data_IF_824507808318
#
_entry.id   IF_824507808318
#
_cell.length_a   1.000
_cell.length_b   1.000
_cell.length_c   1.000
_cell.angle_alpha   90.00
_cell.angle_beta   90.00
_cell.angle_gamma   90.00
#
_symmetry.space_group_name_H-M   'P 1'
#
loop_
_entity.id
_entity.type
_entity.pdbx_description
1 polymer ?
#
# COMPACT_ATOMS: atom_id res chain seq x y z
N UNK A 1 19.12 20.26 -32.79
CA UNK A 1 18.07 19.79 -32.24
C UNK A 1 17.96 18.06 -32.36
N UNK A 2 18.29 17.34 -31.01
CA UNK A 2 18.60 15.83 -31.24
C UNK A 2 17.13 15.74 -31.35
N UNK A 3 16.25 14.77 -31.60
CA UNK A 3 15.43 14.25 -31.61
C UNK A 3 15.81 12.84 -30.72
N UNK A 4 15.80 12.62 -29.27
CA UNK A 4 16.48 11.03 -28.63
C UNK A 4 15.13 9.96 -29.11
N UNK A 5 15.87 9.35 -29.84
CA UNK A 5 15.21 8.33 -30.43
C UNK A 5 14.29 7.56 -28.87
N UNK A 6 15.24 7.68 -27.71
CA UNK A 6 14.94 6.68 -26.48
C UNK A 6 13.26 7.97 -26.23
N UNK A 7 12.67 8.81 -26.04
CA UNK A 7 12.11 9.12 -25.67
C UNK A 7 10.32 9.08 -26.74
N UNK A 8 10.95 9.17 -27.80
CA UNK A 8 9.56 8.47 -28.44
C UNK A 8 9.49 6.98 -28.18
N UNK A 9 10.44 6.07 -27.83
CA UNK A 9 10.00 4.44 -27.82
C UNK A 9 9.48 4.79 -26.58
N UNK A 10 9.92 5.29 -25.04
CA UNK A 10 9.27 5.59 -24.05
C UNK A 10 7.33 6.10 -23.92
N UNK A 11 6.84 6.94 -25.30
CA UNK A 11 5.65 7.06 -25.15
C UNK A 11 5.01 5.76 -25.65
N UNK A 12 5.59 5.82 -26.71
CA UNK A 12 5.06 4.48 -27.66
C UNK A 12 4.68 3.59 -26.11
N UNK A 13 5.46 2.79 -25.39
CA UNK A 13 4.87 1.70 -24.41
C UNK A 13 4.31 2.45 -23.29
N UNK A 14 4.03 3.50 -22.63
CA UNK A 14 3.14 3.79 -22.19
C UNK A 14 1.87 4.16 -22.49
N UNK A 15 1.92 3.95 -23.95
CA UNK A 15 0.59 4.26 -24.55
C UNK A 15 0.05 2.51 -24.47
N UNK A 16 1.05 1.56 -24.90
CA UNK A 16 0.11 0.43 -25.43
C UNK A 16 0.12 -0.18 -23.60
N UNK A 17 1.23 0.04 -22.85
CA UNK A 17 0.72 -0.56 -21.44
C UNK A 17 -0.63 0.10 -21.10
N UNK A 18 -0.64 1.02 -21.45
CA UNK A 18 -2.43 1.76 -21.38
C UNK A 18 -3.35 1.48 -21.63
N UNK A 19 -3.80 0.53 -23.08
CA UNK A 19 -4.56 -0.55 -23.03
C UNK A 19 -4.90 -1.77 -22.78
N UNK A 20 -3.71 -2.36 -22.31
CA UNK A 20 -4.54 -3.40 -21.47
C UNK A 20 -5.02 -3.06 -20.21
N UNK A 21 -6.36 -4.50 -20.79
CA UNK A 21 -7.82 -4.92 -19.90
C UNK A 21 -6.78 -4.96 -18.41
N UNK A 22 -6.16 -4.33 -17.69
CA UNK A 22 -5.61 -5.16 -16.59
C UNK A 22 -6.85 -5.38 -15.51
N UNK A 23 -7.56 -4.65 -15.02
CA UNK A 23 -8.76 -4.93 -14.21
C UNK A 23 -9.91 -6.09 -14.64
N UNK A 24 -9.56 -6.53 -15.93
CA UNK A 24 -10.52 -7.56 -15.93
C UNK A 24 -9.20 -8.76 -15.92
N UNK A 25 -8.36 -8.63 -16.42
CA UNK A 25 -6.92 -9.89 -16.48
C UNK A 25 -7.05 -10.00 -14.74
N UNK A 26 -7.33 -9.15 -13.76
CA UNK A 26 -7.24 -9.54 -11.99
C UNK A 26 -8.46 -10.11 -12.27
N UNK A 27 -9.50 -9.27 -12.03
CA UNK A 27 -11.20 -9.99 -11.99
C UNK A 27 -11.64 -11.03 -12.75
N UNK A 28 -10.90 -11.37 -13.83
CA UNK A 28 -11.61 -12.59 -14.31
C UNK A 28 -11.24 -14.11 -13.60
N UNK A 29 -11.88 -15.37 -14.17
CA UNK A 29 -11.33 -16.54 -13.96
C UNK A 29 -10.49 -17.29 -14.65
N UNK A 30 -9.21 -16.68 -14.07
CA UNK A 30 -7.91 -16.96 -14.69
C UNK A 30 -7.44 -18.19 -13.34
N UNK A 31 -6.44 -18.52 -13.86
CA UNK A 31 -6.19 -19.83 -13.09
C UNK A 31 -4.69 -19.02 -12.40
N UNK A 32 -4.14 -19.03 -10.93
CA UNK A 32 -3.45 -19.13 -10.18
C UNK A 32 -2.03 -18.39 -10.84
N UNK A 33 -1.60 -19.67 -11.94
CA UNK A 33 -0.35 -19.15 -12.43
C UNK A 33 -0.41 -18.08 -13.16
N UNK A 34 -1.84 -17.96 -14.18
CA UNK A 34 -2.07 -16.63 -14.81
C UNK A 34 -1.81 -15.59 -14.14
N UNK A 35 -3.00 -15.37 -12.74
CA UNK A 35 -2.78 -14.19 -11.86
C UNK A 35 -1.36 -14.18 -11.74
N UNK A 36 -0.13 -15.08 -11.35
CA UNK A 36 0.80 -14.54 -10.49
C UNK A 36 1.55 -13.69 -11.52
N UNK A 37 1.71 -14.33 -13.03
CA UNK A 37 1.96 -13.39 -14.40
C UNK A 37 1.46 -11.94 -14.28
N UNK A 38 0.38 -11.95 -14.19
CA UNK A 38 -0.15 -10.47 -14.46
C UNK A 38 -0.12 -9.72 -13.05
N UNK A 39 -0.02 -10.20 -12.48
CA UNK A 39 1.08 -9.28 -10.68
C UNK A 39 2.22 -8.95 -11.36
N UNK A 40 3.30 -10.13 -11.70
CA UNK A 40 4.52 -10.05 -11.86
C UNK A 40 5.28 -8.83 -12.53
N UNK A 41 3.79 -9.18 -13.74
CA UNK A 41 3.93 -8.05 -14.72
C UNK A 41 3.50 -6.52 -14.39
N UNK A 42 2.28 -6.23 -13.72
CA UNK A 42 1.76 -4.58 -13.43
C UNK A 42 3.04 -4.70 -12.43
N UNK A 43 3.70 -5.18 -11.19
CA UNK A 43 4.72 -4.69 -10.36
C UNK A 43 6.27 -4.48 -11.40
N UNK A 44 6.31 -5.05 -12.47
CA UNK A 44 7.77 -4.49 -13.35
C UNK A 44 7.36 -3.14 -14.21
N UNK A 45 6.06 -3.03 -14.69
CA UNK A 45 5.45 -1.75 -15.08
C UNK A 45 5.33 -0.70 -14.21
N UNK A 46 4.83 -0.66 -12.68
CA UNK A 46 4.75 0.07 -12.07
C UNK A 46 6.05 0.41 -11.47
N UNK A 47 6.96 -0.19 -11.30
CA UNK A 47 8.58 0.36 -10.72
C UNK A 47 9.17 1.09 -11.88
N UNK A 48 9.05 1.48 -12.96
CA UNK A 48 9.73 2.46 -13.70
C UNK A 48 8.52 3.92 -13.44
N UNK A 49 9.00 5.09 -12.88
CA UNK A 49 8.31 6.23 -12.55
C UNK A 49 8.02 6.57 -13.96
N UNK A 50 7.01 7.04 -14.37
CA UNK A 50 6.35 7.70 -15.67
C UNK A 50 5.45 6.52 -16.29
N UNK A 51 4.74 4.96 -15.84
CA UNK A 51 3.48 4.22 -16.40
C UNK A 51 2.27 4.82 -15.57
N UNK A 52 2.58 5.75 -15.02
CA UNK A 52 1.60 6.59 -13.72
C UNK A 52 -0.47 6.06 -14.52
N UNK A 53 -0.22 6.29 -16.17
CA UNK A 53 -1.68 6.30 -16.36
C UNK A 53 -2.35 4.50 -16.40
N UNK A 54 -0.88 3.78 -15.74
CA UNK A 54 -2.16 2.18 -15.82
C UNK A 54 -2.90 2.35 -14.49
N UNK A 55 -2.29 3.32 -13.46
CA UNK A 55 -2.57 2.75 -12.16
C UNK A 55 -3.23 4.06 -11.47
N UNK A 56 -3.60 4.83 -12.25
CA UNK A 56 -4.51 6.67 -12.45
C UNK A 56 -6.16 5.97 -11.94
N UNK A 57 -6.74 6.53 -10.82
CA UNK A 57 -7.94 6.11 -10.55
C UNK A 57 -8.87 6.55 -11.63
N UNK A 58 -9.68 5.65 -12.27
CA UNK A 58 -10.80 6.26 -13.20
C UNK A 58 -11.85 4.80 -13.11
N UNK A 59 -12.63 5.51 -12.04
CA UNK A 59 -13.90 4.64 -11.60
C UNK A 59 -13.68 3.14 -11.38
N UNK A 60 -13.10 2.51 -12.08
CA UNK A 60 -12.20 1.17 -11.73
C UNK A 60 -11.09 1.35 -11.52
N UNK A 61 -10.30 1.03 -10.73
CA UNK A 61 -8.69 1.28 -10.92
C UNK A 61 -8.21 -0.23 -10.83
N UNK A 62 -7.17 -0.83 -10.83
CA UNK A 62 -6.07 -2.01 -10.61
C UNK A 62 -6.12 -2.18 -9.49
N UNK A 63 -6.03 -0.83 -8.60
CA UNK A 63 -5.69 -0.92 -6.83
C UNK A 63 -6.69 -1.32 -6.76
N UNK A 64 -8.23 -1.11 -6.97
CA UNK A 64 -9.62 -1.34 -6.43
C UNK A 64 -9.40 -3.38 -7.04
N UNK A 65 -9.26 -3.59 -8.07
CA UNK A 65 -9.53 -4.70 -8.45
C UNK A 65 -8.44 -5.72 -7.66
N UNK A 66 -7.41 -5.15 -7.71
CA UNK A 66 -6.23 -6.15 -6.32
C UNK A 66 -7.12 -6.04 -4.80
N UNK A 67 -7.69 -5.16 -4.61
CA UNK A 67 -8.25 -5.55 -3.46
C UNK A 67 -9.10 -6.48 -3.35
N UNK A 68 -10.18 -6.33 -4.76
CA UNK A 68 -11.56 -7.00 -4.69
C UNK A 68 -10.63 -8.68 -4.83
N UNK A 69 -9.75 -8.77 -5.53
CA UNK A 69 -9.00 -9.92 -5.58
C UNK A 69 -8.81 -10.79 -4.06
N UNK A 70 -8.08 -9.60 -3.44
CA UNK A 70 -8.01 -10.16 -1.89
C UNK A 70 -9.06 -10.47 -0.97
N UNK A 71 -9.88 -9.57 -1.16
CA UNK A 71 -11.10 -9.49 0.13
C UNK A 71 -11.74 -10.69 -0.42
N UNK A 72 -12.29 -11.18 -1.93
CA UNK A 72 -13.39 -12.03 -2.33
C UNK A 72 -12.69 -13.43 -2.55
N UNK A 73 -11.28 -13.38 -3.08
CA UNK A 73 -10.68 -14.69 -3.97
C UNK A 73 -9.65 -15.43 -2.72
N UNK A 74 -8.71 -14.62 -2.14
CA UNK A 74 -7.28 -14.69 -1.50
C UNK A 74 -8.11 -15.10 -0.11
N UNK A 75 -8.69 -13.93 0.74
CA UNK A 75 -8.88 -14.09 2.37
C UNK A 75 -10.37 -15.56 2.31
N UNK A 76 -10.98 -15.93 1.40
CA UNK A 76 -11.85 -16.96 1.23
C UNK A 76 -10.99 -18.30 1.12
N UNK A 77 -10.07 -18.04 0.31
CA UNK A 77 -9.13 -19.45 -0.30
C UNK A 77 -7.60 -19.21 0.15
N UNK A 78 -6.90 -19.17 1.35
CA UNK A 78 -5.60 -18.13 1.79
C UNK A 78 -4.37 -19.13 1.38
N UNK A 79 -5.12 -20.62 1.18
CA UNK A 79 -4.02 -21.68 0.82
C UNK A 79 -3.96 -21.95 -0.66
N UNK A 80 -4.49 -21.95 -1.46
CA UNK A 80 -4.61 -21.61 -2.59
C UNK A 80 -3.90 -20.48 -3.37
N UNK A 81 -4.26 -19.39 -2.86
CA UNK A 81 -3.61 -17.85 -3.32
C UNK A 81 -2.86 -17.54 -2.17
N UNK A 82 -2.12 -18.12 -1.96
CA UNK A 82 -0.94 -17.82 -0.58
C UNK A 82 0.53 -17.24 -1.53
N UNK A 83 1.08 -17.74 -2.65
CA UNK A 83 1.67 -17.47 -3.55
C UNK A 83 1.23 -16.04 -4.18
N UNK A 84 0.31 -15.84 -4.21
CA UNK A 84 -0.72 -14.54 -5.13
C UNK A 84 -0.41 -13.45 -4.13
N UNK A 85 -0.85 -13.71 -2.51
CA UNK A 85 -0.59 -12.62 -1.77
C UNK A 85 0.63 -12.00 -1.61
N UNK A 86 1.58 -12.92 -1.81
CA UNK A 86 2.77 -12.73 -2.11
C UNK A 86 3.44 -11.41 -3.06
N UNK A 87 2.92 -11.89 -4.05
CA UNK A 87 3.04 -10.71 -5.25
C UNK A 87 1.90 -9.64 -5.44
N UNK A 88 0.85 -9.51 -4.69
CA UNK A 88 -0.14 -8.72 -4.50
C UNK A 88 0.44 -7.77 -3.16
N UNK A 89 1.61 -8.25 -2.62
CA UNK A 89 2.25 -7.50 -1.26
C UNK A 89 3.34 -6.82 -1.92
N UNK A 90 4.72 -6.97 -3.09
CA UNK A 90 4.91 -6.75 -3.85
C UNK A 90 4.79 -5.72 -4.84
N UNK A 91 3.50 -5.87 -5.40
CA UNK A 91 3.14 -4.89 -6.21
C UNK A 91 2.24 -3.95 -5.32
N UNK A 92 1.70 -3.90 -4.44
CA UNK A 92 0.91 -3.06 -3.57
C UNK A 92 2.38 -1.81 -2.88
N UNK A 93 3.08 -2.48 -2.37
CA UNK A 93 4.90 -1.85 -2.09
C UNK A 93 5.19 -1.29 -2.57
N UNK A 94 5.55 -1.75 -3.98
CA UNK A 94 6.49 -0.82 -5.22
C UNK A 94 5.76 0.56 -5.67
N UNK A 95 4.15 0.67 -6.10
CA UNK A 95 3.33 1.50 -5.82
C UNK A 95 3.69 2.73 -4.46
N UNK A 96 3.14 2.23 -3.48
CA UNK A 96 3.05 3.31 -2.40
C UNK A 96 4.23 3.83 -2.01
N UNK A 97 5.47 3.24 -2.69
CA UNK A 97 6.67 3.48 -2.54
C UNK A 97 7.44 4.40 -3.87
N UNK A 98 6.88 4.16 -4.88
CA UNK A 98 7.15 5.11 -5.84
C UNK A 98 5.99 6.23 -6.31
N UNK A 99 5.03 6.18 -6.05
CA UNK A 99 4.23 7.21 -6.17
C UNK A 99 2.76 7.38 -4.81
N UNK A 100 2.94 8.85 -4.82
CA UNK A 100 1.95 9.56 -4.00
C UNK A 100 0.84 9.27 -3.98
N UNK A 101 0.37 9.77 -2.97
CA UNK A 101 -1.34 9.45 -2.89
C UNK A 101 -1.93 10.23 -4.07
N UNK A 102 -1.50 11.32 -4.15
CA UNK A 102 -1.89 12.71 -5.37
C UNK A 102 -1.54 12.41 -6.54
N UNK A 103 -0.29 11.93 -7.04
CA UNK A 103 -0.14 10.88 -8.21
C UNK A 103 -1.00 10.10 -8.71
N UNK A 104 -2.25 9.20 -7.77
CA UNK A 104 -2.51 8.06 -7.56
C UNK A 104 -4.39 8.07 -7.75
N UNK A 105 -4.07 9.82 -7.61
CA UNK A 105 -5.33 10.50 -7.34
C UNK A 105 -6.55 9.83 -6.36
N UNK A 106 -6.25 9.14 -5.36
CA UNK A 106 -6.98 8.07 -4.12
C UNK A 106 -7.75 9.18 -3.09
N UNK A 107 -7.41 10.26 -3.25
CA UNK A 107 -8.48 11.18 -2.10
C UNK A 107 -9.86 10.84 -1.91
N UNK A 108 -10.33 11.01 -3.13
CA UNK A 108 -11.73 11.17 -3.14
C UNK A 108 -12.07 9.69 -3.28
N UNK A 109 -11.57 8.49 -3.80
CA UNK A 109 -11.81 7.27 -3.64
C UNK A 109 -11.86 6.70 -2.56
N UNK A 110 -12.86 5.28 -2.34
CA UNK A 110 -12.61 4.18 -1.40
C UNK A 110 -12.14 3.22 -1.90
N UNK A 111 -10.69 3.22 -2.95
CA UNK A 111 -9.97 2.72 -2.97
C UNK A 111 -8.91 2.10 -2.11
N UNK A 112 -8.70 3.18 -1.15
CA UNK A 112 -7.56 3.15 0.00
C UNK A 112 -8.24 2.67 0.91
N UNK A 113 -9.83 2.68 1.52
CA UNK A 113 -10.08 1.86 2.60
C UNK A 113 -10.07 0.33 2.77
N UNK A 114 -10.37 0.26 0.95
CA UNK A 114 -10.86 -1.57 0.19
C UNK A 114 -9.13 -2.75 0.56
N UNK A 115 -7.70 -1.72 0.25
CA UNK A 115 -7.06 -2.21 -0.15
C UNK A 115 -6.94 -2.30 1.46
N UNK A 116 -6.49 -1.11 2.75
CA UNK A 116 -6.70 -1.51 4.24
C UNK A 116 -7.32 -2.82 4.43
N UNK A 117 -8.47 -2.88 3.92
CA UNK A 117 -9.29 -4.23 4.52
C UNK A 117 -9.18 -5.05 4.01
N UNK A 118 -8.47 -5.10 2.60
CA UNK A 118 -8.07 -6.32 1.74
C UNK A 118 -6.83 -7.17 2.74
N UNK A 119 -5.85 -6.01 2.94
CA UNK A 119 -4.68 -6.76 3.53
C UNK A 119 -4.88 -7.21 5.07
N UNK A 120 -5.82 -6.54 5.45
CA UNK A 120 -5.71 -6.67 7.01
C UNK A 120 -6.51 -7.73 7.11
N UNK A 121 -7.69 -8.23 6.03
CA UNK A 121 -8.59 -9.96 6.24
C UNK A 121 -7.67 -10.47 5.89
N UNK A 122 -7.20 -10.23 4.91
CA UNK A 122 -6.31 -11.83 4.33
C UNK A 122 -5.15 -12.14 5.28
N UNK A 123 -4.41 -11.30 5.86
CA UNK A 123 -3.73 -11.34 7.02
C UNK A 123 -4.29 -12.08 8.02
N UNK A 124 -5.35 -11.44 8.78
CA UNK A 124 -6.31 -12.55 9.58
C UNK A 124 -6.58 -13.37 8.95
N UNK A 125 -7.02 -14.07 8.00
CA UNK A 125 -7.05 -15.29 7.48
C UNK A 125 -6.07 -16.35 7.17
N UNK A 126 -5.14 -15.46 6.89
CA UNK A 126 -3.57 -16.76 7.14
C UNK A 126 -3.33 -16.71 8.31
N UNK A 127 -3.62 -16.12 9.67
CA UNK A 127 -3.39 -16.25 10.69
C UNK A 127 -4.22 -17.51 11.22
N UNK A 128 -5.25 -17.38 10.82
CA UNK A 128 -6.15 -18.53 11.29
C UNK A 128 -5.62 -20.02 10.51
N UNK A 129 -5.53 -20.13 9.45
CA UNK A 129 -5.03 -21.19 9.15
C UNK A 129 -3.56 -21.49 9.56
N UNK A 130 -2.50 -21.33 10.46
CA UNK A 130 -1.04 -20.77 10.53
C UNK A 130 -0.26 -22.04 10.57
N UNK A 131 -0.73 -23.44 10.54
CA UNK A 131 -0.51 -24.48 10.72
C UNK A 131 0.30 -25.11 10.12
N UNK A 132 -0.07 -25.04 8.86
CA UNK A 132 0.36 -25.48 7.75
C UNK A 132 1.36 -24.12 6.48
N UNK A 133 2.25 -24.85 6.28
CA UNK A 133 3.51 -24.03 5.24
C UNK A 133 4.40 -22.67 6.39
N UNK A 134 4.77 -22.96 7.34
CA UNK A 134 5.13 -22.07 8.43
C UNK A 134 6.20 -21.19 7.51
N UNK A 135 7.07 -21.44 6.50
CA UNK A 135 7.99 -20.72 6.01
C UNK A 135 7.94 -19.90 5.05
N UNK A 136 6.47 -19.95 4.52
CA UNK A 136 6.03 -18.80 3.50
C UNK A 136 4.76 -18.22 3.80
N UNK A 137 4.03 -18.82 5.50
CA UNK A 137 3.04 -17.62 5.67
C UNK A 137 3.98 -16.74 6.52
N UNK A 138 5.43 -17.27 6.82
CA UNK A 138 5.94 -16.11 7.61
C UNK A 138 6.11 -14.82 6.88
N UNK A 139 6.71 -15.83 5.64
CA UNK A 139 7.25 -14.85 4.50
C UNK A 139 5.83 -13.22 3.85
N UNK A 140 4.71 -14.19 3.82
CA UNK A 140 3.55 -12.97 4.00
C UNK A 140 3.10 -12.48 5.00
N UNK A 141 3.29 -12.65 6.24
CA UNK A 141 3.29 -11.90 7.30
C UNK A 141 4.45 -11.03 7.18
N UNK A 142 5.59 -11.40 6.99
CA UNK A 142 6.64 -10.24 7.00
C UNK A 142 6.42 -9.12 5.94
N UNK A 143 5.61 -9.42 4.98
CA UNK A 143 5.52 -8.66 3.52
C UNK A 143 4.26 -7.83 4.19
N UNK A 144 3.32 -8.39 4.12
CA UNK A 144 2.13 -7.95 4.98
C UNK A 144 2.22 -6.79 6.20
N UNK A 145 2.89 -6.93 6.69
CA UNK A 145 3.36 -5.60 7.66
C UNK A 145 3.89 -5.11 7.48
N UNK A 146 4.98 -4.97 6.92
CA UNK A 146 5.91 -4.21 6.64
C UNK A 146 4.91 -3.32 5.52
N UNK A 147 3.62 -4.05 4.54
CA UNK A 147 3.35 -3.22 3.71
C UNK A 147 2.10 -2.46 4.53
N UNK A 148 1.66 -2.65 5.74
CA UNK A 148 0.93 -2.27 6.95
C UNK A 148 1.54 -0.44 7.60
N UNK A 149 2.93 -1.25 7.22
CA UNK A 149 4.00 -0.08 8.20
C UNK A 149 3.92 1.16 6.83
N UNK A 150 4.17 0.80 5.92
CA UNK A 150 4.25 1.64 4.64
C UNK A 150 3.08 2.86 4.38
N UNK A 151 1.77 1.60 4.44
CA UNK A 151 0.34 2.36 4.45
C UNK A 151 0.27 3.54 5.84
N UNK A 152 0.87 3.20 6.96
CA UNK A 152 0.17 3.95 8.29
C UNK A 152 0.93 5.15 8.28
N UNK A 153 2.62 5.00 7.68
CA UNK A 153 3.65 6.14 7.53
C UNK A 153 2.73 7.07 6.29
N UNK A 154 2.50 6.48 5.21
CA UNK A 154 2.12 7.16 3.96
C UNK A 154 0.31 7.34 3.27
N UNK A 155 0.14 7.19 3.78
CA UNK A 155 -1.31 6.92 3.70
C UNK A 155 -2.19 8.33 4.72
N UNK A 156 -2.52 8.96 4.01
CA UNK A 156 -3.53 10.03 4.55
C UNK A 156 -4.99 9.42 5.30
N UNK A 157 -4.71 9.88 6.58
CA UNK A 157 -6.19 9.48 7.62
C UNK A 157 -5.86 8.36 7.68
N UNK A 158 -4.71 7.21 7.41
CA UNK A 158 -5.01 6.17 8.30
C UNK A 158 -5.62 5.43 9.23
N UNK A 159 -5.43 6.18 10.39
CA UNK A 159 -6.13 5.81 11.61
C UNK A 159 -8.04 6.06 11.21
N UNK A 160 -8.45 6.94 10.67
CA UNK A 160 -9.80 6.94 10.11
C UNK A 160 -10.24 6.12 9.07
N UNK A 161 -9.59 6.02 8.18
CA UNK A 161 -9.86 4.32 7.21
C UNK A 161 -9.88 3.48 8.09
N UNK A 162 -9.34 3.18 9.00
CA UNK A 162 -9.28 1.75 9.81
C UNK A 162 -11.06 1.81 10.82
N UNK A 163 -11.42 2.86 10.79
CA UNK A 163 -12.63 2.76 11.90
C UNK A 163 -13.51 1.55 11.21
N UNK A 164 -14.08 1.58 9.91
CA UNK A 164 -14.46 0.54 9.41
C UNK A 164 -14.49 -1.19 9.23
N UNK A 165 -13.22 -1.09 9.92
CA UNK A 165 -12.85 -2.74 9.98
C UNK A 165 -12.01 -2.63 11.21
N UNK A 166 -12.30 -1.84 12.37
CA UNK A 166 -11.31 -1.86 13.38
C UNK A 166 -11.29 -3.37 14.24
N UNK A 167 -12.14 -3.66 14.56
CA UNK A 167 -12.83 -5.00 15.07
C UNK A 167 -11.27 -6.19 14.32
N UNK A 168 -11.41 -5.89 13.09
CA UNK A 168 -10.90 -7.15 12.38
C UNK A 168 -8.81 -6.49 12.84
N UNK A 169 -8.54 -5.11 12.74
CA UNK A 169 -7.62 -4.72 12.53
C UNK A 169 -7.33 -5.22 14.03
N UNK A 170 -7.61 -4.95 15.21
CA UNK A 170 -7.33 -5.47 16.66
C UNK A 170 -7.22 -6.80 16.54
N UNK A 171 -7.77 -7.84 16.51
CA UNK A 171 -7.87 -9.28 16.25
C UNK A 171 -6.45 -9.49 15.50
N UNK A 172 -6.15 -8.95 14.48
CA UNK A 172 -5.46 -9.02 13.76
C UNK A 172 -4.00 -8.65 14.42
N UNK A 173 -3.92 -7.72 14.79
CA UNK A 173 -2.62 -7.32 15.61
C UNK A 173 -2.89 -7.85 17.29
N UNK A 174 -3.58 -7.94 17.79
CA UNK A 174 -4.00 -8.98 19.33
C UNK A 174 -3.41 -10.46 19.41
N UNK A 175 -3.66 -11.08 17.89
CA UNK A 175 -3.70 -12.45 17.54
C UNK A 175 -2.11 -12.48 17.38
N UNK A 176 -1.36 -11.61 16.44
CA UNK A 176 -0.23 -11.93 16.34
C UNK A 176 0.99 -11.21 17.64
N UNK A 177 0.20 -10.37 17.81
CA UNK A 177 1.47 -10.10 19.50
C UNK A 177 1.61 -11.52 20.16
N UNK A 178 0.29 -12.13 20.36
CA UNK A 178 -0.01 -13.14 21.26
C UNK A 178 1.12 -14.55 20.86
N UNK A 179 1.00 -14.48 18.95
CA UNK A 179 2.04 -15.63 18.52
C UNK A 179 3.65 -15.20 19.24
N UNK A 180 3.71 -13.92 18.70
CA UNK A 180 5.04 -13.65 19.22
C UNK A 180 5.53 -13.88 20.65
N UNK A 181 5.06 -14.15 21.44
CA UNK A 181 5.15 -14.44 23.04
C UNK A 181 5.01 -16.10 23.07
N UNK A 182 4.05 -16.58 22.20
CA UNK A 182 4.11 -18.13 22.43
C UNK A 182 4.96 -18.94 21.21
N UNK A 183 5.65 -18.33 20.14
CA UNK A 183 6.12 -18.69 19.15
C UNK A 183 7.46 -18.27 19.07
N UNK A 184 8.94 -18.89 18.96
CA UNK A 184 9.66 -18.26 18.78
C UNK A 184 10.03 -17.45 17.69
N UNK A 185 9.31 -18.66 16.51
CA UNK A 185 9.43 -18.08 14.89
C UNK A 185 9.01 -17.06 14.18
N UNK A 186 7.91 -16.77 15.34
CA UNK A 186 6.94 -15.03 15.16
C UNK A 186 8.23 -13.97 16.08
N UNK A 187 8.79 -14.50 16.59
CA UNK A 187 9.51 -13.29 17.69
C UNK A 187 9.99 -11.76 16.87
N UNK A 188 10.47 -12.05 15.63
CA UNK A 188 10.95 -11.17 14.89
C UNK A 188 10.07 -10.27 14.60
N UNK A 189 8.57 -9.96 14.86
CA UNK A 189 7.54 -9.78 14.46
C UNK A 189 6.63 -8.63 15.56
N UNK A 190 7.64 -8.71 16.63
CA UNK A 190 7.04 -8.21 17.99
C UNK A 190 7.02 -6.50 17.86
N UNK A 191 8.80 -6.32 17.25
CA UNK A 191 8.52 -4.76 17.04
C UNK A 191 8.12 -3.97 16.02
N UNK A 192 7.69 -4.74 14.86
CA UNK A 192 6.66 -4.54 13.79
C UNK A 192 5.39 -4.54 13.76
N UNK A 193 4.74 -4.94 14.79
CA UNK A 193 3.26 -5.15 15.01
C UNK A 193 3.03 -4.09 16.26
N UNK A 194 4.03 -3.76 17.06
CA UNK A 194 3.85 -2.81 18.30
C UNK A 194 3.69 -1.07 17.92
N UNK A 195 4.65 -1.08 17.10
CA UNK A 195 4.49 0.28 16.36
C UNK A 195 3.23 0.69 15.40
N UNK A 196 2.54 -0.80 15.18
CA UNK A 196 0.70 -0.15 14.43
C UNK A 196 -0.07 -0.62 15.61
N UNK A 197 0.23 -1.31 17.14
CA UNK A 197 -0.48 -1.28 18.42
C UNK A 197 -0.68 0.06 18.60
N UNK A 198 -1.04 1.02 17.73
CA UNK A 198 -1.16 2.83 18.38
C UNK A 198 -2.40 2.97 18.44
N UNK A 199 -3.19 2.52 19.89
CA UNK A 199 -4.32 3.05 19.47
C UNK A 199 -4.39 3.94 20.67
N UNK A 200 -3.32 4.74 21.01
CA UNK A 200 -3.09 5.77 22.21
C UNK A 200 -2.09 6.98 21.43
N UNK A 201 -3.16 7.81 21.63
CA UNK A 201 -3.37 9.50 21.76
C UNK A 201 -3.03 10.22 19.82
N UNK A 202 -3.82 10.67 20.24
CA UNK A 202 -3.50 11.95 18.93
C UNK A 202 -2.53 12.49 18.79
N UNK A 203 -2.08 12.56 17.93
CA UNK A 203 -1.06 13.13 16.91
C UNK A 203 -2.16 14.20 16.36
N UNK A 204 -2.97 15.10 17.16
CA UNK A 204 -3.23 16.39 16.67
C UNK A 204 -1.47 16.98 17.23
N UNK A 205 -1.14 17.79 16.04
CA UNK A 205 -0.08 18.04 15.93
C UNK A 205 0.94 17.16 14.60
N UNK A 206 0.38 16.88 13.63
CA UNK A 206 1.56 17.46 12.31
C UNK A 206 1.07 19.00 12.47
N UNK A 207 1.78 19.99 13.27
CA UNK A 207 2.24 21.51 12.73
C UNK A 207 2.51 20.81 11.44
N UNK A 208 2.00 21.73 10.64
CA UNK A 208 2.29 21.98 9.21
C UNK A 208 2.83 23.57 9.73
N UNK A 209 4.19 23.56 9.81
CA UNK A 209 4.71 24.48 10.36
C UNK A 209 4.94 24.91 8.68
N UNK A 210 4.67 26.57 8.10
CA UNK A 210 4.54 26.47 7.15
C UNK A 210 5.98 27.21 7.17
N UNK A 211 7.04 26.71 6.37
CA UNK A 211 8.61 27.99 6.60
C UNK A 211 7.77 28.89 6.09
N UNK A 212 7.49 29.98 7.03
CA UNK A 212 8.05 31.77 6.69
C UNK A 212 9.25 31.65 6.81
N UNK A 213 9.79 31.86 5.47
CA UNK A 213 10.91 32.44 5.52
C UNK A 213 10.71 34.04 4.90
N UNK A 214 10.71 34.86 5.83
CA UNK A 214 11.26 36.47 5.33
C UNK A 214 11.36 36.57 6.39
N UNK A 215 12.64 36.68 7.03
CA UNK A 215 13.26 37.28 8.06
C UNK A 215 14.42 38.14 7.77
N UNK A 216 14.40 38.99 6.93
CA UNK A 216 15.37 40.28 6.46
C UNK A 216 15.55 41.31 7.65
N UNK A 217 16.02 41.17 9.15
CA UNK A 217 15.91 41.89 9.99
C UNK A 217 16.79 43.15 9.57
N UNK A 218 15.85 44.25 10.19
CA UNK A 218 16.72 45.87 10.47
C UNK A 218 17.95 46.54 10.10
N UNK A 219 17.72 47.69 9.39
CA UNK A 219 18.49 48.55 9.81
C UNK A 219 17.02 49.68 10.85
N UNK A 220 17.99 49.98 11.68
CA UNK A 220 17.23 51.12 12.65
C UNK A 220 18.46 52.34 12.71
N UNK A 221 17.94 53.25 12.27
CA UNK A 221 18.87 55.19 12.47
C UNK A 221 17.09 55.75 12.57
N UNK A 222 17.14 55.94 14.04
CA UNK A 222 16.61 57.23 14.43
C UNK A 222 16.74 58.95 13.75
N UNK A 223 15.52 59.66 13.17
CA UNK A 223 15.50 61.00 13.67
C UNK A 223 14.32 61.62 14.24
N UNK A 224 13.69 61.97 15.47
CA UNK A 224 12.67 63.01 15.28
C UNK A 224 12.70 64.57 14.51
N UNK A 225 11.56 65.23 14.68
CA UNK A 225 11.19 66.34 13.87
C UNK A 225 10.38 66.67 12.65
N UNK A 226 9.43 66.50 12.09
CA UNK A 226 8.17 68.01 12.96
C UNK A 226 7.18 67.79 12.47
#
# INVERSE_FOLDING_TARGET
>A
MVNSPNIAASANLIQFVGEIPFVHLINGDHSVESLCLVLQLLTNFCSHKGIISVTTHHDVCVLCAVAHLVLLKISTSPMKYLNIMIKVEDFLSVIFTLYSFAELRLESSSCPTLILQGIVTSLWKFYEIGEKEVSTLKLVFKKGFTLLHLLSRYFPNFKERRVAFEDCYISLVSGILKLTKENAFFKEFYDLIHDLWDFQDDTSELDLDEPCEDSTQNDVSSQNNS
#
